data_IF_779715276498
#
_entry.id   IF_779715276498
#
_cell.length_a   1.000
_cell.length_b   1.000
_cell.length_c   1.000
_cell.angle_alpha   90.00
_cell.angle_beta   90.00
_cell.angle_gamma   90.00
#
_symmetry.space_group_name_H-M   'P 1'
#
loop_
_entity.id
_entity.type
_entity.pdbx_description
1 polymer ?
#
# COMPACT_ATOMS: atom_id res chain seq x y z
N UNK A 1 9.75 -5.19 -12.54
CA UNK A 1 9.20 -4.27 -13.14
C UNK A 1 10.47 -3.40 -13.35
N UNK A 2 9.80 -2.87 -14.73
CA UNK A 2 10.08 -1.37 -15.35
C UNK A 2 9.86 -0.41 -15.07
N UNK A 3 10.06 1.14 -14.43
CA UNK A 3 9.82 2.28 -13.92
C UNK A 3 8.61 2.58 -14.21
N UNK A 4 7.65 2.31 -14.52
CA UNK A 4 6.18 2.20 -14.74
C UNK A 4 5.15 1.46 -13.68
N UNK A 5 5.93 0.36 -13.69
CA UNK A 5 5.01 -0.74 -12.64
C UNK A 5 5.65 0.18 -11.11
N UNK A 6 6.46 0.69 -10.60
CA UNK A 6 7.25 1.02 -9.25
C UNK A 6 6.45 2.20 -8.84
N UNK A 7 6.31 3.67 -10.27
CA UNK A 7 5.62 4.64 -10.49
C UNK A 7 4.37 4.86 -10.10
N UNK A 8 3.63 3.42 -10.53
CA UNK A 8 1.76 2.73 -10.74
C UNK A 8 1.88 2.52 -9.19
N UNK A 9 2.79 1.99 -8.15
CA UNK A 9 2.63 1.62 -7.00
C UNK A 9 2.68 2.53 -6.29
N UNK A 10 4.07 3.43 -6.26
CA UNK A 10 3.92 4.64 -5.95
C UNK A 10 2.66 5.86 -5.56
N UNK A 11 1.99 5.77 -6.64
CA UNK A 11 0.74 6.43 -6.93
C UNK A 11 -0.20 5.88 -6.25
N UNK A 12 -0.52 4.52 -6.24
CA UNK A 12 -1.56 4.18 -5.42
C UNK A 12 -0.93 4.45 -4.06
N UNK A 13 -0.09 4.16 -3.43
CA UNK A 13 0.31 4.29 -1.70
C UNK A 13 0.06 5.79 -1.59
N UNK A 14 0.70 6.82 -2.69
CA UNK A 14 0.25 8.35 -2.52
C UNK A 14 -1.31 8.71 -1.80
N UNK A 15 -1.95 8.16 -2.98
CA UNK A 15 -3.73 8.22 -3.34
C UNK A 15 -4.15 7.73 -2.09
N UNK A 16 -3.99 6.40 -1.42
CA UNK A 16 -4.19 5.81 -0.08
C UNK A 16 -4.17 6.77 0.94
N UNK A 17 -2.38 7.34 1.51
CA UNK A 17 -2.58 7.87 1.97
C UNK A 17 -3.07 9.44 2.01
N UNK A 18 -2.81 9.97 0.79
CA UNK A 18 -4.24 11.04 0.58
C UNK A 18 -5.59 10.95 1.01
N UNK A 19 -6.05 9.67 0.94
CA UNK A 19 -7.23 9.42 1.44
C UNK A 19 -7.84 9.44 2.71
N UNK A 20 -6.36 9.01 3.32
CA UNK A 20 -6.44 8.60 4.62
C UNK A 20 -6.55 10.37 5.33
N UNK A 21 -5.64 11.13 5.42
CA UNK A 21 -5.49 12.40 5.52
C UNK A 21 -6.99 13.21 5.50
N UNK A 22 -7.27 12.73 4.20
CA UNK A 22 -8.82 13.66 3.77
C UNK A 22 -10.02 13.18 4.55
N UNK A 23 -10.00 12.21 5.18
CA UNK A 23 -11.19 11.32 5.68
C UNK A 23 -10.68 10.21 6.63
N UNK A 24 -9.83 10.80 7.94
CA UNK A 24 -9.45 9.85 8.83
C UNK A 24 -10.44 9.01 9.71
N UNK A 25 -11.61 9.69 9.46
CA UNK A 25 -12.75 8.86 10.74
C UNK A 25 -13.60 8.00 9.65
N UNK A 26 -13.39 7.84 8.39
CA UNK A 26 -13.60 7.67 7.05
C UNK A 26 -13.14 5.79 7.17
N UNK A 27 -11.51 6.28 7.62
CA UNK A 27 -10.88 5.40 7.20
C UNK A 27 -10.56 3.77 8.12
N UNK A 28 -10.74 5.13 9.36
CA UNK A 28 -10.87 4.07 10.82
C UNK A 28 -12.32 3.30 11.53
N UNK A 29 -13.66 4.15 10.79
CA UNK A 29 -14.87 3.13 10.84
C UNK A 29 -14.48 1.91 10.14
N UNK A 30 -13.91 2.17 8.49
CA UNK A 30 -13.71 0.54 7.77
C UNK A 30 -13.08 -0.24 8.10
N UNK A 31 -11.55 0.04 9.14
CA UNK A 31 -10.73 -0.57 9.49
C UNK A 31 -11.31 -1.50 10.98
N UNK A 32 -12.57 -0.47 11.56
CA UNK A 32 -12.57 -1.60 12.66
C UNK A 32 -14.39 -2.25 12.69
N UNK A 33 -15.00 -1.63 11.44
CA UNK A 33 -15.97 -1.98 11.20
C UNK A 33 -16.67 -3.15 9.91
N UNK A 34 -15.49 -3.93 9.52
CA UNK A 34 -16.44 -4.69 8.15
C UNK A 34 -17.27 -5.64 8.61
N UNK A 35 -18.92 -4.92 8.14
CA UNK A 35 -19.32 -6.42 7.99
C UNK A 35 -18.67 -6.97 6.49
N UNK A 36 -18.63 -7.80 6.44
CA UNK A 36 -17.65 -8.37 5.51
C UNK A 36 -18.28 -9.24 4.28
N UNK A 37 -19.76 -9.15 4.63
CA UNK A 37 -20.75 -9.67 4.01
C UNK A 37 -21.40 -8.38 2.89
N UNK A 38 -21.41 -7.26 3.16
CA UNK A 38 -21.50 -6.62 2.33
C UNK A 38 -21.10 -6.13 1.23
N UNK A 39 -22.42 -6.68 -0.26
CA UNK A 39 -21.68 -6.99 -1.44
C UNK A 39 -20.70 -6.09 -2.22
N UNK A 40 -21.15 -4.79 -1.94
CA UNK A 40 -20.59 -3.69 -2.94
C UNK A 40 -19.19 -3.51 -2.12
N UNK A 41 -19.03 -4.10 -0.64
CA UNK A 41 -17.41 -3.81 -0.11
C UNK A 41 -16.46 -5.09 -0.57
N UNK A 42 -17.06 -5.78 -0.66
CA UNK A 42 -16.77 -7.33 -1.24
C UNK A 42 -16.10 -7.02 -2.51
N UNK A 43 -17.29 -6.35 -3.98
CA UNK A 43 -16.73 -6.34 -5.09
C UNK A 43 -15.79 -5.08 -5.26
N UNK A 44 -15.39 -3.78 -4.09
CA UNK A 44 -14.48 -3.05 -3.88
C UNK A 44 -12.84 -3.53 -3.45
N UNK A 45 -13.35 -4.57 -2.67
CA UNK A 45 -12.17 -5.48 -2.28
C UNK A 45 -11.14 -5.78 -2.69
N UNK A 46 -12.34 -6.71 -4.01
CA UNK A 46 -11.44 -7.33 -4.76
C UNK A 46 -11.21 -6.53 -6.26
N UNK A 47 -11.52 -5.51 -6.43
CA UNK A 47 -11.36 -4.69 -7.58
C UNK A 47 -9.97 -4.48 -7.43
N UNK A 48 -9.56 -3.74 -5.82
CA UNK A 48 -8.29 -3.47 -5.39
C UNK A 48 -7.35 -4.25 -5.59
N UNK A 49 -7.98 -5.46 -5.17
CA UNK A 49 -6.82 -6.60 -4.78
C UNK A 49 -6.32 -7.20 -6.34
N UNK A 50 -7.53 -7.20 -7.24
CA UNK A 50 -6.98 -7.42 -8.58
C UNK A 50 -6.00 -6.77 -8.85
N UNK A 51 -6.00 -4.90 -8.87
CA UNK A 51 -5.09 -3.99 -9.38
C UNK A 51 -3.90 -4.03 -8.71
N UNK A 52 -3.56 -4.38 -7.83
CA UNK A 52 -2.83 -5.11 -6.90
C UNK A 52 -1.76 -5.94 -7.55
N UNK A 53 -2.18 -6.67 -7.49
CA UNK A 53 -2.11 -8.27 -8.27
C UNK A 53 -1.49 -8.11 -9.77
N UNK A 54 -2.55 -7.20 -10.32
CA UNK A 54 -2.14 -6.76 -12.16
C UNK A 54 -0.67 -5.92 -11.65
N UNK A 55 -0.31 -5.02 -11.10
CA UNK A 55 0.78 -3.91 -10.74
C UNK A 55 1.97 -4.76 -10.39
N UNK A 56 1.80 -5.85 -9.61
CA UNK A 56 2.56 -6.30 -9.20
C UNK A 56 3.44 -7.88 -10.46
N UNK A 57 2.24 -7.79 -11.15
CA UNK A 57 3.02 -9.06 -12.44
C UNK A 57 4.55 -8.71 -12.93
N UNK A 58 4.87 -7.59 -12.80
CA UNK A 58 5.90 -7.16 -13.95
C UNK A 58 7.37 -7.74 -12.32
N UNK A 59 7.14 -7.88 -11.70
CA UNK A 59 8.14 -8.78 -10.62
C UNK A 59 8.38 -10.29 -10.46
N UNK A 60 9.33 -10.68 -9.99
CA UNK A 60 9.60 -12.43 -10.02
C UNK A 60 9.11 -12.81 -9.10
N UNK A 61 7.57 -12.57 -9.40
CA UNK A 61 7.06 -13.03 -7.87
C UNK A 61 6.32 -14.50 -8.13
N UNK A 62 6.21 -15.72 -7.31
CA UNK A 62 4.90 -16.52 -7.75
C UNK A 62 3.71 -15.70 -6.79
N UNK A 63 2.29 -16.54 -7.44
CA UNK A 63 1.28 -16.30 -7.03
C UNK A 63 0.95 -15.89 -5.43
N UNK A 64 1.48 -16.98 -4.86
CA UNK A 64 1.92 -16.78 -3.19
C UNK A 64 2.53 -15.50 -2.10
N UNK A 65 3.37 -15.17 -3.04
CA UNK A 65 4.25 -13.96 -3.25
C UNK A 65 3.90 -12.77 -3.19
N UNK A 66 3.33 -13.05 -4.31
CA UNK A 66 2.45 -11.57 -4.97
C UNK A 66 1.64 -11.19 -3.93
N UNK A 67 0.74 -12.34 -3.57
CA UNK A 67 -0.45 -11.83 -2.64
C UNK A 67 0.05 -11.68 -1.28
N UNK A 68 1.19 -11.95 -0.92
CA UNK A 68 1.74 -11.69 0.29
C UNK A 68 2.80 -10.29 0.33
N UNK A 69 3.20 -9.65 -0.85
CA UNK A 69 3.18 -8.54 -1.25
C UNK A 69 2.08 -7.48 -1.28
N UNK A 70 1.23 -7.78 -1.84
CA UNK A 70 0.18 -6.88 -1.63
C UNK A 70 -0.31 -6.66 -0.09
N UNK A 71 -0.52 -7.57 0.73
CA UNK A 71 -0.50 -7.53 2.14
C UNK A 71 0.40 -6.59 2.56
N UNK A 72 1.46 -6.64 2.28
CA UNK A 72 3.00 -6.29 2.95
C UNK A 72 2.91 -4.98 2.74
N UNK A 73 2.35 -4.13 1.17
CA UNK A 73 2.01 -3.08 1.03
C UNK A 73 1.10 -2.43 1.21
N UNK A 74 0.34 -2.83 1.80
CA UNK A 74 -1.57 -2.52 2.43
C UNK A 74 -0.72 -2.10 4.54
N UNK A 75 -0.14 -3.17 4.68
CA UNK A 75 0.51 -2.84 6.17
C UNK A 75 1.62 -1.64 6.07
N UNK A 76 2.24 -1.55 5.10
CA UNK A 76 3.29 -0.47 5.21
C UNK A 76 2.11 0.91 5.37
N UNK A 77 1.49 1.22 4.09
CA UNK A 77 0.78 2.24 4.09
C UNK A 77 -0.31 2.36 5.67
N UNK A 78 -1.16 1.69 5.99
CA UNK A 78 -1.42 1.44 7.07
C UNK A 78 -0.91 2.40 8.16
N UNK A 79 0.45 1.22 8.09
CA UNK A 79 1.21 1.91 9.84
C UNK A 79 1.96 3.61 9.30
N UNK A 80 2.61 4.26 8.28
CA UNK A 80 2.35 5.25 7.71
C UNK A 80 1.53 6.35 7.78
N UNK A 81 0.15 5.64 7.64
CA UNK A 81 -0.83 6.61 8.04
C UNK A 81 -1.31 7.09 9.62
N UNK A 82 -1.12 5.67 10.15
CA UNK A 82 -1.51 5.59 11.65
C UNK A 82 -0.30 6.60 12.47
N UNK A 83 0.83 6.53 12.10
CA UNK A 83 1.95 7.02 12.34
C UNK A 83 1.61 9.01 11.94
N UNK A 84 1.21 8.76 11.03
CA UNK A 84 1.14 10.52 10.30
C UNK A 84 -0.04 11.31 11.11
N UNK A 85 -0.97 9.91 11.78
CA UNK A 85 -2.26 10.59 12.21
C UNK A 85 -1.76 11.04 13.93
N UNK A 86 -0.65 10.30 14.33
CA UNK A 86 -0.96 10.24 15.63
C UNK A 86 0.50 11.36 16.00
N UNK A 87 0.96 12.58 14.87
CA UNK A 87 1.94 12.77 15.42
C UNK A 87 3.16 12.37 15.31
N UNK A 88 3.96 11.03 14.57
CA UNK A 88 4.81 10.40 14.66
C UNK A 88 5.74 10.60 14.10
N UNK A 89 5.98 11.99 12.95
CA UNK A 89 6.69 12.43 11.85
C UNK A 89 7.36 13.65 12.38
N UNK A 90 7.83 13.77 14.10
CA UNK A 90 7.93 15.05 14.76
C UNK A 90 9.45 15.08 13.93
N UNK A 91 10.17 14.48 13.19
CA UNK A 91 11.39 15.43 12.48
C UNK A 91 11.22 16.45 11.69
N UNK A 92 12.47 17.07 11.20
CA UNK A 92 12.13 18.41 10.39
C UNK A 92 12.42 17.45 9.24
N UNK A 93 11.67 16.67 8.65
CA UNK A 93 11.98 16.26 7.44
C UNK A 93 10.17 15.82 6.61
N UNK A 94 10.28 15.85 5.38
CA UNK A 94 8.90 15.41 4.85
C UNK A 94 8.70 14.18 5.03
N UNK A 95 7.51 13.75 4.97
CA UNK A 95 6.78 12.30 5.39
C UNK A 95 6.93 11.63 4.27
N UNK A 96 6.36 12.74 3.10
CA UNK A 96 5.97 11.83 1.43
C UNK A 96 7.14 11.50 1.02
N UNK A 97 8.35 12.44 1.37
CA UNK A 97 9.88 11.92 0.99
C UNK A 97 10.44 10.47 1.79
N UNK A 98 9.97 10.30 3.02
CA UNK A 98 10.16 8.94 3.80
C UNK A 98 9.40 7.94 3.03
N UNK A 99 8.18 8.51 2.91
CA UNK A 99 6.91 7.08 2.10
C UNK A 99 7.42 6.52 0.81
N UNK A 100 8.25 7.92 0.07
CA UNK A 100 8.88 7.36 -1.20
C UNK A 100 9.92 6.15 -1.26
N UNK A 101 10.65 6.76 -0.43
CA UNK A 101 11.74 5.90 0.11
C UNK A 101 11.48 4.66 0.45
N UNK A 102 10.80 4.63 1.29
CA UNK A 102 10.13 3.53 1.90
C UNK A 102 9.74 2.32 0.84
N UNK A 103 8.87 2.95 0.19
CA UNK A 103 8.12 2.14 -0.78
C UNK A 103 9.45 1.61 -2.22
N UNK A 104 10.46 2.96 -2.31
CA UNK A 104 10.96 1.99 -3.61
C UNK A 104 11.55 1.21 -3.06
N UNK A 105 12.65 1.30 -1.61
CA UNK A 105 13.30 -0.24 -0.80
C UNK A 105 12.62 -1.09 -0.82
N UNK A 106 11.02 -1.20 -0.72
CA UNK A 106 10.34 -2.38 -0.43
C UNK A 106 9.93 -3.45 -2.12
N UNK A 107 10.13 -2.40 -3.07
CA UNK A 107 9.99 -2.67 -4.02
C UNK A 107 11.32 -3.13 -4.99
N UNK A 108 12.38 -2.67 -4.54
CA UNK A 108 13.38 -2.95 -4.93
C UNK A 108 13.50 -4.28 -4.07
N UNK A 109 13.37 -4.75 -3.01
CA UNK A 109 13.26 -5.77 -2.24
C UNK A 109 12.59 -6.79 -2.89
N UNK A 110 11.49 -6.47 -3.66
CA UNK A 110 10.44 -7.65 -4.38
C UNK A 110 11.14 -7.76 -5.42
N UNK A 111 11.80 -7.15 -6.17
CA UNK A 111 12.68 -7.10 -7.82
C UNK A 111 13.70 -8.20 -7.20
N UNK A 112 13.93 -8.92 -6.06
CA UNK A 112 15.65 -9.13 -6.02
C UNK A 112 15.20 -10.46 -4.93
N UNK A 113 13.78 -10.67 -4.41
CA UNK A 113 13.35 -11.72 -3.81
C UNK A 113 14.38 -12.93 -3.91
N UNK A 114 14.78 -13.65 -4.97
CA UNK A 114 15.02 -14.73 -5.43
C UNK A 114 16.61 -14.56 -5.24
N UNK A 115 17.30 -13.44 -5.36
CA UNK A 115 18.42 -13.29 -5.32
C UNK A 115 19.54 -12.97 -3.99
N UNK A 116 20.36 -14.08 -4.05
CA UNK A 116 21.30 -14.42 -2.77
C UNK A 116 22.38 -13.19 -2.81
#
# INVERSE_FOLDING_TARGET
>A
AGRSGDEAIQEVAAAYIGFVRKHPGLYEAFFHAPDRKEPQLVVASTAALDLLLRLLQPYPLSEAEALHAVRGLRSLCHGFASMGEKGGFGMSFDPDESLQLTLTAFLNGLQHLHTT
#
